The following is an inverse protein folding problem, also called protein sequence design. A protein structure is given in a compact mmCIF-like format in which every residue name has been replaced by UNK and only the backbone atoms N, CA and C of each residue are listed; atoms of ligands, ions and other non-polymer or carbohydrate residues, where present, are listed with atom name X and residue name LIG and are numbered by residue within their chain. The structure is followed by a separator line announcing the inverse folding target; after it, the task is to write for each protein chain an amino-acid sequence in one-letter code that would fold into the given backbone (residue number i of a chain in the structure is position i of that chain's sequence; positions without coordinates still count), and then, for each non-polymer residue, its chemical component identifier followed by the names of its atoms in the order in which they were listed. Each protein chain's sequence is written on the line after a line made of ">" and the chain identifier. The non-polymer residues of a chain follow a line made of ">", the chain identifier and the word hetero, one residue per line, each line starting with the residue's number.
data_IF_446540117086
#
_entry.id   IF_446540117086
#
_cell.length_a   1.000
_cell.length_b   1.000
_cell.length_c   1.000
_cell.angle_alpha   90.00
_cell.angle_beta   90.00
_cell.angle_gamma   90.00
#
_symmetry.space_group_name_H-M   'P 1'
#
loop_
_entity.id
_entity.type
_entity.pdbx_description
1 polymer ?
#
# COMPACT_ATOMS: atom_id res chain seq x y z
N UNK A 1 5.97 4.47 11.05
CA UNK A 1 4.29 4.24 11.06
C UNK A 1 4.03 3.15 10.43
N UNK A 2 2.73 2.45 10.08
CA UNK A 2 2.23 1.74 9.32
C UNK A 2 0.56 1.17 9.45
N UNK A 3 -0.29 1.12 8.74
CA UNK A 3 -1.61 0.76 8.88
C UNK A 3 -1.66 -0.74 9.31
N UNK A 4 -3.03 -0.74 10.18
CA UNK A 4 -3.74 -2.17 10.32
C UNK A 4 -4.84 -1.80 9.95
N UNK A 5 -5.76 -2.76 9.46
CA UNK A 5 -7.20 -3.34 9.22
C UNK A 5 -7.39 -3.34 10.25
N UNK A 6 -8.61 -2.91 10.21
CA UNK A 6 -9.83 -2.63 10.73
C UNK A 6 -11.23 -2.88 10.14
N UNK A 7 -11.72 -3.68 11.11
CA UNK A 7 -13.96 -3.70 10.68
C UNK A 7 -14.96 -2.97 11.21
N UNK A 8 -14.98 -1.74 11.12
CA UNK A 8 -16.21 -1.10 11.77
C UNK A 8 -17.16 -2.09 12.23
N UNK A 9 -17.37 -1.51 13.58
CA UNK A 9 -18.49 -2.24 14.62
C UNK A 9 -20.16 -1.71 13.94
N UNK A 10 -20.25 -0.36 13.33
CA UNK A 10 -21.25 -0.04 13.30
C UNK A 10 -22.06 -0.30 11.85
N UNK A 11 -20.76 -0.35 10.73
CA UNK A 11 -21.51 -0.36 9.43
C UNK A 11 -20.97 -1.87 8.78
N UNK A 12 -20.37 -2.49 9.44
CA UNK A 12 -19.57 -3.83 8.68
C UNK A 12 -18.10 -3.45 7.75
N UNK A 13 -17.94 -2.55 7.41
CA UNK A 13 -17.18 -1.99 6.26
C UNK A 13 -15.42 -1.84 6.93
N UNK A 14 -14.46 -2.82 6.51
CA UNK A 14 -13.51 -2.77 6.46
C UNK A 14 -12.50 -1.00 6.12
N UNK A 15 -11.56 -1.03 6.67
CA UNK A 15 -11.07 0.39 6.35
C UNK A 15 -9.21 -0.31 7.34
N UNK A 16 -8.42 0.70 6.87
CA UNK A 16 -7.36 0.70 7.79
C UNK A 16 -6.83 2.37 8.13
N UNK A 17 -6.23 2.00 9.59
CA UNK A 17 -5.91 3.25 9.89
C UNK A 17 -4.52 2.97 10.60
N UNK A 18 -3.82 4.00 11.14
CA UNK A 18 -2.33 3.52 11.97
C UNK A 18 -2.61 3.24 12.95
N UNK A 19 -1.12 2.16 12.96
CA UNK A 19 -1.20 1.57 14.00
C UNK A 19 -0.80 2.31 15.41
N UNK A 20 -1.24 2.29 16.27
CA UNK A 20 -1.41 3.76 17.65
C UNK A 20 -2.60 2.84 19.19
N UNK A 21 -1.28 2.85 19.87
CA UNK A 21 -1.93 2.10 21.30
C UNK A 21 -2.86 3.25 21.87
N UNK A 22 -2.87 4.51 21.73
CA UNK A 22 -4.07 5.27 22.07
C UNK A 22 -5.52 4.80 21.14
N UNK A 23 -4.65 4.24 19.97
CA UNK A 23 -6.19 3.82 19.05
C UNK A 23 -7.85 4.17 20.01
N UNK A 24 -9.00 4.19 20.02
CA UNK A 24 -9.89 4.41 20.04
C UNK A 24 -10.19 4.09 21.95
N UNK A 25 -8.74 5.66 22.41
CA UNK A 25 -9.49 5.28 23.64
C UNK A 25 -9.45 6.94 24.01
N UNK A 26 -9.95 7.30 25.23
CA UNK A 26 -10.56 8.46 25.14
C UNK A 26 -9.43 9.44 25.01
N UNK A 27 -10.08 10.79 24.11
CA UNK A 27 -9.00 11.64 23.34
C UNK A 27 -7.94 11.33 21.92
N UNK A 28 -8.94 9.93 21.74
CA UNK A 28 -8.29 9.66 20.50
C UNK A 28 -9.53 10.34 19.02
N UNK A 29 -9.23 11.27 18.32
CA UNK A 29 -9.40 12.15 17.37
C UNK A 29 -10.39 11.15 16.46
N UNK A 30 -10.35 10.12 15.90
CA UNK A 30 -10.64 9.02 14.86
C UNK A 30 -11.87 8.59 15.94
N UNK A 31 -11.83 8.81 16.85
CA UNK A 31 -13.79 8.53 18.18
C UNK A 31 -14.64 9.50 17.61
N UNK A 32 -13.73 10.92 17.51
CA UNK A 32 -14.63 11.83 16.79
C UNK A 32 -15.05 12.48 15.46
N UNK A 33 -14.65 11.05 14.78
CA UNK A 33 -14.21 11.66 13.39
C UNK A 33 -13.20 12.49 12.67
N UNK A 34 -12.53 12.65 13.95
CA UNK A 34 -11.52 13.73 13.68
C UNK A 34 -9.98 12.70 12.46
N UNK A 35 -9.23 13.35 12.25
CA UNK A 35 -8.42 12.92 11.31
C UNK A 35 -6.96 12.43 12.57
N UNK A 36 -6.36 11.36 11.88
CA UNK A 36 -4.92 11.21 12.83
C UNK A 36 -4.22 11.86 12.63
N UNK A 37 -3.34 12.55 11.58
CA UNK A 37 -2.27 13.38 11.75
C UNK A 37 -2.91 14.37 12.68
N UNK A 38 -3.75 15.09 12.82
CA UNK A 38 -3.80 16.23 13.81
C UNK A 38 -4.35 15.58 15.25
N UNK A 39 -3.90 14.13 15.73
CA UNK A 39 -4.69 13.99 16.82
C UNK A 39 -2.97 14.57 17.92
N UNK A 40 -3.27 14.80 19.03
CA UNK A 40 -2.07 15.01 19.81
C UNK A 40 -1.55 14.11 21.18
N UNK A 41 -2.81 13.06 21.08
CA UNK A 41 -2.21 11.74 21.44
C UNK A 41 -1.80 10.78 21.02
N UNK A 42 -0.69 10.84 19.71
CA UNK A 42 -0.12 10.02 18.43
C UNK A 42 0.92 8.88 19.60
N UNK A 43 0.54 7.89 19.67
CA UNK A 43 1.58 7.16 20.23
C UNK A 43 1.46 5.66 19.04
N UNK A 44 2.37 5.81 18.29
CA UNK A 44 2.30 4.71 17.00
C UNK A 44 3.59 3.43 17.48
N UNK A 45 2.91 2.53 17.26
CA UNK A 45 3.33 1.29 17.41
C UNK A 45 4.70 1.43 16.73
N UNK A 46 5.72 0.98 17.09
CA UNK A 46 6.88 0.37 16.35
C UNK A 46 6.78 -1.21 15.28
N UNK A 47 7.41 -1.48 14.23
CA UNK A 47 7.32 -2.16 13.40
C UNK A 47 8.56 -2.97 14.49
N UNK A 48 8.23 -4.51 14.55
CA UNK A 48 8.71 -5.34 14.95
C UNK A 48 9.02 -7.04 14.46
N UNK A 49 9.86 -7.92 14.68
CA UNK A 49 9.78 -9.32 14.49
C UNK A 49 8.46 -9.70 14.34
N UNK A 50 8.34 -9.60 15.59
CA UNK A 50 6.88 -10.29 16.23
C UNK A 50 5.65 -9.76 15.31
N UNK A 51 5.38 -8.46 15.22
CA UNK A 51 4.48 -7.74 14.51
C UNK A 51 4.12 -8.67 13.06
N UNK A 52 5.30 -8.47 12.28
CA UNK A 52 5.71 -9.05 11.36
C UNK A 52 5.30 -10.64 11.35
N UNK A 53 5.61 -11.56 12.23
CA UNK A 53 5.31 -13.03 12.29
C UNK A 53 3.61 -12.94 12.20
N UNK A 54 3.19 -12.14 13.35
CA UNK A 54 1.91 -12.25 13.50
C UNK A 54 0.67 -11.82 12.36
N UNK A 55 1.85 -11.09 11.49
CA UNK A 55 0.67 -10.35 10.14
C UNK A 55 1.02 -11.80 9.47
N UNK A 56 2.22 -12.57 8.60
CA UNK A 56 2.57 -13.86 8.31
C UNK A 56 1.55 -15.11 8.47
N UNK A 57 1.41 -15.11 10.28
CA UNK A 57 0.23 -15.86 10.92
C UNK A 57 -1.30 -15.62 10.53
N UNK A 58 -1.86 -14.52 9.90
CA UNK A 58 -3.07 -14.15 9.62
C UNK A 58 -3.99 -13.23 10.98
N UNK A 59 -2.93 -13.46 11.94
CA UNK A 59 -3.71 -12.99 13.02
C UNK A 59 -4.18 -11.10 12.88
N UNK A 60 -3.53 -10.57 12.33
CA UNK A 60 -3.75 -9.14 11.55
C UNK A 60 -3.16 -8.71 10.35
N UNK A 61 -3.99 -8.06 9.87
CA UNK A 61 -3.47 -7.70 8.64
C UNK A 61 -2.77 -6.54 8.36
N UNK A 62 -1.66 -6.28 8.50
CA UNK A 62 -0.95 -4.51 8.41
C UNK A 62 -0.57 -4.22 6.56
N UNK A 63 -0.40 -2.81 6.42
CA UNK A 63 -0.02 -2.23 5.44
C UNK A 63 1.00 -1.68 5.53
N UNK A 64 1.34 -1.01 4.16
CA UNK A 64 2.97 0.05 4.26
C UNK A 64 1.78 1.43 3.60
N UNK A 65 3.01 2.23 3.98
CA UNK A 65 2.70 3.33 3.35
C UNK A 65 3.29 3.43 2.45
N UNK A 66 3.50 3.33 0.89
CA UNK A 66 4.00 4.13 -0.26
C UNK A 66 4.93 4.95 0.02
N UNK A 67 4.09 6.05 0.49
CA UNK A 67 4.83 7.22 0.72
C UNK A 67 5.23 7.65 1.65
N UNK A 68 6.54 8.48 1.39
CA UNK A 68 7.04 8.93 2.77
C UNK A 68 7.54 10.15 3.33
N UNK A 69 7.84 10.65 4.26
CA UNK A 69 7.53 12.16 4.58
C UNK A 69 8.27 13.14 3.79
N UNK A 70 9.51 12.75 2.76
CA UNK A 70 10.10 13.35 1.52
C UNK A 70 9.57 13.16 0.85
N UNK A 71 8.51 12.73 0.53
CA UNK A 71 7.79 12.38 -0.35
C UNK A 71 8.44 12.18 -1.49
N UNK A 72 9.41 10.97 -1.39
CA UNK A 72 10.10 10.03 -1.86
C UNK A 72 9.42 8.27 -1.48
N UNK A 73 9.37 7.50 -2.30
CA UNK A 73 9.23 5.70 -2.03
C UNK A 73 9.92 4.59 -2.84
N UNK A 74 9.73 3.63 -1.98
CA UNK A 74 10.82 2.55 -2.33
C UNK A 74 10.41 1.44 -3.09
N UNK A 75 9.29 1.48 -3.49
CA UNK A 75 8.30 0.96 -5.19
C UNK A 75 7.44 2.06 -5.20
N UNK A 76 6.81 1.38 -6.55
CA UNK A 76 5.94 1.43 -7.50
C UNK A 76 5.04 0.59 -7.39
N UNK A 77 3.69 0.33 -6.90
CA UNK A 77 2.72 -0.42 -7.35
C UNK A 77 1.62 -0.17 -8.54
N UNK A 78 1.36 -0.93 -9.45
CA UNK A 78 0.27 -0.65 -10.34
C UNK A 78 -0.87 -2.04 -10.22
N UNK A 79 -2.00 -1.54 -9.85
CA UNK A 79 -3.21 -2.43 -9.80
C UNK A 79 -3.76 -2.40 -11.16
N UNK A 80 -4.14 -3.96 -11.76
CA UNK A 80 -5.10 -4.29 -12.31
C UNK A 80 -6.28 -4.96 -12.68
N UNK A 81 -7.61 -4.61 -12.10
CA UNK A 81 -8.75 -5.25 -11.16
C UNK A 81 -9.84 -5.31 -12.63
N UNK A 82 -9.68 -5.19 -13.48
CA UNK A 82 -10.86 -5.27 -14.67
C UNK A 82 -10.76 -6.19 -15.47
N UNK A 83 -11.92 -6.98 -15.90
CA UNK A 83 -11.62 -7.75 -16.97
C UNK A 83 -10.35 -7.65 -17.82
N UNK A 84 -9.96 -8.66 -18.48
CA UNK A 84 -8.28 -8.92 -19.41
C UNK A 84 -7.38 -8.65 -18.28
N UNK A 85 -7.30 -8.36 -17.19
CA UNK A 85 -6.21 -8.02 -16.33
C UNK A 85 -5.26 -8.64 -16.42
N UNK A 86 -5.12 -9.86 -16.80
CA UNK A 86 -3.92 -11.06 -17.11
C UNK A 86 -3.24 -10.55 -18.39
N UNK A 87 -4.01 -9.81 -19.54
CA UNK A 87 -3.33 -9.32 -20.68
C UNK A 87 -2.91 -8.19 -20.14
N UNK A 88 -3.40 -7.09 -19.91
CA UNK A 88 -2.79 -6.25 -19.17
C UNK A 88 -1.64 -6.09 -18.23
N UNK A 89 -1.26 -6.96 -17.18
CA UNK A 89 -0.38 -7.28 -16.55
C UNK A 89 0.88 -7.63 -17.54
N UNK A 90 0.92 -8.61 -18.42
CA UNK A 90 1.44 -8.94 -19.42
C UNK A 90 2.12 -8.34 -20.44
N UNK A 91 1.02 -7.29 -20.50
CA UNK A 91 1.95 -6.32 -21.53
C UNK A 91 2.85 -5.11 -20.69
N UNK A 92 2.34 -4.50 -19.86
CA UNK A 92 2.95 -3.40 -18.72
C UNK A 92 4.79 -4.10 -17.85
N UNK A 93 4.22 -6.03 -18.18
CA UNK A 93 5.96 -6.22 -17.57
C UNK A 93 6.52 -6.66 -19.08
N UNK A 94 6.10 -6.83 -20.21
CA UNK A 94 6.97 -6.48 -20.86
C UNK A 94 7.50 -5.41 -21.86
N UNK A 95 6.08 -4.51 -21.37
CA UNK A 95 7.38 -3.12 -21.68
C UNK A 95 8.12 -3.06 -20.76
N UNK A 96 7.68 -2.72 -19.08
CA UNK A 96 9.13 -2.87 -18.30
C UNK A 96 10.69 -3.51 -19.12
N UNK A 97 10.44 -4.80 -19.05
CA UNK A 97 11.42 -6.07 -19.58
C UNK A 97 11.55 -5.21 -20.76
N UNK A 98 11.24 -4.70 -21.77
CA UNK A 98 11.58 -4.28 -22.87
C UNK A 98 13.11 -2.90 -22.62
N UNK A 99 12.62 -2.51 -21.64
CA UNK A 99 13.56 -1.28 -21.26
C UNK A 99 14.64 -1.71 -20.23
N UNK A 100 14.66 -2.92 -19.84
CA UNK A 100 15.87 -3.27 -18.80
C UNK A 100 14.90 -2.71 -17.16
N UNK A 101 13.20 -3.26 -16.67
CA UNK A 101 12.68 -2.58 -15.63
C UNK A 101 12.37 -3.80 -15.63
N UNK A 102 13.16 -4.15 -13.94
CA UNK A 102 12.63 -5.35 -13.54
C UNK A 102 11.36 -5.32 -12.54
N UNK A 103 10.43 -6.32 -12.57
CA UNK A 103 9.03 -6.26 -11.69
C UNK A 103 8.73 -7.73 -11.43
N UNK A 104 8.32 -7.15 -10.15
CA UNK A 104 7.12 -8.77 -9.36
C UNK A 104 6.10 -8.66 -9.67
N UNK A 105 5.31 -9.52 -10.11
CA UNK A 105 4.04 -9.65 -10.51
C UNK A 105 3.39 -10.37 -9.20
N UNK A 106 2.28 -9.98 -8.43
CA UNK A 106 1.35 -10.73 -7.72
C UNK A 106 0.00 -10.42 -8.45
N UNK A 107 -1.11 -11.78 -7.80
CA UNK A 107 -2.12 -12.18 -8.13
C UNK A 107 -2.98 -11.25 -6.71
N UNK A 108 -3.61 -10.46 -6.82
CA UNK A 108 -5.08 -9.70 -6.27
C UNK A 108 -5.65 -10.79 -5.34
N UNK A 109 -5.77 -10.62 -3.48
CA UNK A 109 -6.18 -11.62 -3.20
C UNK A 109 -7.86 -11.55 -3.37
N UNK A 110 -8.56 -11.12 -4.24
CA UNK A 110 -10.21 -11.82 -5.11
C UNK A 110 -9.95 -12.46 -5.83
N UNK A 111 -8.14 -12.61 -6.61
CA UNK A 111 -8.35 -13.71 -7.82
C UNK A 111 -8.67 -12.68 -8.97
N UNK A 112 -9.32 -11.60 -8.53
CA UNK A 112 -9.71 -10.91 -10.17
C UNK A 112 -8.73 -10.37 -10.18
N UNK A 113 -7.83 -9.94 -9.89
CA UNK A 113 -6.69 -9.12 -10.46
C UNK A 113 -5.55 -8.96 -10.38
N UNK A 114 -4.24 -8.27 -10.67
CA UNK A 114 -3.02 -8.61 -10.45
C UNK A 114 -2.30 -7.15 -9.78
N UNK A 115 -1.35 -7.10 -8.99
CA UNK A 115 -0.47 -5.67 -8.84
C UNK A 115 0.89 -6.36 -9.35
N UNK A 116 1.76 -5.33 -9.79
CA UNK A 116 2.77 -5.61 -10.17
C UNK A 116 3.60 -4.02 -9.73
N UNK A 117 4.74 -4.85 -9.11
CA UNK A 117 5.61 -3.91 -8.11
C UNK A 117 6.78 -3.68 -8.63
N UNK A 118 7.18 -2.35 -8.92
CA UNK A 118 8.39 -2.04 -9.19
C UNK A 118 9.44 -1.76 -7.88
N UNK A 119 10.32 -2.29 -7.77
CA UNK A 119 10.99 -1.65 -5.80
C UNK A 119 12.78 -1.17 -6.74
N UNK A 120 13.09 -0.36 -6.21
CA UNK A 120 13.77 1.03 -6.11
C UNK A 120 14.86 0.72 -5.76
N UNK A 121 16.05 0.63 -5.77
CA UNK A 121 17.43 0.50 -5.04
C UNK A 121 17.99 1.64 -3.79
N UNK A 122 17.44 2.52 -3.86
CA UNK A 122 17.31 3.80 -3.34
C UNK A 122 15.61 4.62 -2.93
N UNK A 123 15.88 5.29 -2.28
CA UNK A 123 14.46 6.44 -1.90
C UNK A 123 14.53 7.15 -3.60
N UNK A 124 13.33 7.34 -4.04
CA UNK A 124 12.86 8.06 -5.37
C UNK A 124 11.91 8.71 -5.29
N UNK A 125 11.57 9.88 -5.85
CA UNK A 125 11.06 11.20 -5.83
C UNK A 125 9.38 10.70 -6.39
N UNK A 126 8.38 10.66 -5.00
CA UNK A 126 6.73 10.03 -5.48
C UNK A 126 6.72 10.51 -6.97
N UNK A 127 6.93 11.37 -7.02
CA UNK A 127 6.42 12.57 -8.46
C UNK A 127 7.20 11.56 -9.75
N UNK A 128 8.29 11.81 -9.39
CA UNK A 128 8.98 10.41 -10.59
C UNK A 128 8.77 9.39 -10.91
N UNK A 129 8.40 8.22 -9.40
CA UNK A 129 7.61 7.10 -9.37
C UNK A 129 6.22 7.12 -10.57
N UNK A 130 5.90 8.11 -9.92
CA UNK A 130 4.22 7.76 -10.35
C UNK A 130 3.95 8.52 -12.48
N UNK A 131 5.50 9.43 -12.77
CA UNK A 131 5.05 9.88 -14.17
C UNK A 131 6.02 8.83 -14.91
N UNK A 132 6.41 7.98 -14.28
CA UNK A 132 7.46 6.25 -14.81
C UNK A 132 6.28 5.17 -14.88
N UNK A 133 5.27 5.23 -14.11
CA UNK A 133 4.39 3.91 -13.63
C UNK A 133 3.15 4.75 -14.58
N UNK A 134 2.38 6.43 -15.08
CA UNK A 134 1.67 6.35 -16.62
C UNK A 134 2.33 6.35 -17.65
N UNK A 135 3.54 6.75 -17.90
CA UNK A 135 4.27 6.38 -19.20
C UNK A 135 4.33 4.95 -19.60
N UNK A 136 4.82 4.06 -18.19
CA UNK A 136 4.62 2.59 -18.84
C UNK A 136 3.36 1.80 -18.54
N UNK A 137 2.48 2.78 -18.47
CA UNK A 137 0.98 2.41 -18.67
C UNK A 137 0.18 2.92 -20.08
N UNK A 138 0.60 4.08 -20.36
CA UNK A 138 0.41 4.40 -22.08
C UNK A 138 1.11 4.08 -23.28
N UNK A 139 2.18 3.04 -23.09
CA UNK A 139 2.96 2.44 -24.05
C UNK A 139 2.16 1.17 -24.51
N UNK A 140 1.19 1.12 -23.97
CA UNK A 140 -0.06 -0.47 -24.51
C UNK A 140 -0.39 -0.16 -25.96
N UNK A 141 0.43 0.35 -26.94
CA UNK A 141 -0.26 0.52 -28.10
C UNK A 141 -0.44 -0.56 -29.18
#
# INVERSE_FOLDING_TARGET
>A
MFPLRFVSKKTGKAGYAPACFNKWEPGCLLKSGGKCSDCPNQDFVPVSDQLLIEHLQGRHVMGVYPLLEEETCWFLAVDFDKGGWKDDVTAFAETCRSIGVSVSIERSRSGNGGHVWIFFAAPVSANVARRMGCYLSADRG
#
